data_IF_539721709007
#
_entry.id   IF_539721709007
#
_cell.length_a   1.000
_cell.length_b   1.000
_cell.length_c   1.000
_cell.angle_alpha   90.00
_cell.angle_beta   90.00
_cell.angle_gamma   90.00
#
_symmetry.space_group_name_H-M   'P 1'
#
loop_
_entity.id
_entity.type
_entity.pdbx_description
1 polymer ?
#
# COMPACT_ATOMS: atom_id res chain seq x y z
N UNK A 1 42.17 9.66 -1.37
CA UNK A 1 41.67 8.85 -2.18
C UNK A 1 39.80 9.56 -2.71
N UNK A 2 39.69 9.97 -3.98
CA UNK A 2 38.17 10.45 -4.32
C UNK A 2 37.47 9.16 -3.69
N UNK A 3 35.93 9.97 -2.53
CA UNK A 3 34.79 8.94 -2.60
C UNK A 3 34.71 8.31 -3.93
N UNK A 4 34.18 7.18 -4.12
CA UNK A 4 33.03 6.78 -5.13
C UNK A 4 31.97 7.26 -5.38
N UNK A 5 32.17 7.46 -6.45
CA UNK A 5 30.73 9.05 -7.05
C UNK A 5 29.72 7.97 -6.85
N UNK A 6 28.46 8.43 -5.94
CA UNK A 6 26.92 7.62 -5.99
C UNK A 6 26.77 7.38 -7.11
N UNK A 7 26.15 6.29 -7.97
CA UNK A 7 25.28 6.47 -8.56
C UNK A 7 24.41 6.83 -8.64
N UNK A 8 23.67 7.77 -9.67
CA UNK A 8 22.64 8.65 -9.59
C UNK A 8 20.69 7.80 -9.40
N UNK A 9 21.02 6.50 -10.09
CA UNK A 9 20.24 5.97 -10.17
C UNK A 9 19.89 4.75 -8.92
N UNK A 10 20.88 4.64 -7.95
CA UNK A 10 20.96 4.03 -6.69
C UNK A 10 20.03 4.68 -5.73
N UNK A 11 20.77 5.99 -5.87
CA UNK A 11 19.81 7.54 -5.08
C UNK A 11 18.15 7.06 -5.79
N UNK A 12 17.90 7.08 -6.70
CA UNK A 12 16.40 7.18 -6.74
C UNK A 12 16.00 5.76 -6.33
N UNK A 13 16.38 4.71 -6.64
CA UNK A 13 15.93 3.53 -6.12
C UNK A 13 15.99 3.48 -4.54
N UNK A 14 16.83 4.09 -3.91
CA UNK A 14 16.55 4.10 -2.37
C UNK A 14 15.47 5.09 -2.33
N UNK A 15 15.45 6.65 -2.61
CA UNK A 15 14.08 7.10 -2.28
C UNK A 15 12.59 6.63 -2.93
N UNK A 16 12.80 5.77 -4.16
CA UNK A 16 11.57 5.42 -4.32
C UNK A 16 10.96 4.16 -3.23
N UNK A 17 12.21 2.89 -2.77
CA UNK A 17 11.60 2.81 -1.95
C UNK A 17 11.34 2.59 -0.50
N UNK A 18 12.07 4.48 -0.35
CA UNK A 18 11.68 4.73 0.96
C UNK A 18 10.57 5.45 1.01
N UNK A 19 9.57 6.09 -0.10
CA UNK A 19 8.55 6.44 -0.44
C UNK A 19 7.42 5.01 -0.08
N UNK A 20 7.80 3.67 -0.88
CA UNK A 20 7.08 2.48 -0.66
C UNK A 20 7.20 2.25 0.93
N UNK A 21 8.12 2.30 1.03
CA UNK A 21 7.92 2.01 3.23
C UNK A 21 6.88 3.08 3.33
N UNK A 22 6.75 4.01 3.23
CA UNK A 22 5.63 5.07 3.85
C UNK A 22 4.42 4.43 3.59
N UNK A 23 4.50 4.78 2.02
CA UNK A 23 2.84 4.28 1.88
C UNK A 23 2.38 2.65 2.44
N UNK A 24 3.09 1.66 3.02
CA UNK A 24 3.04 0.90 3.77
C UNK A 24 2.85 1.06 5.35
N UNK A 25 3.62 2.28 6.04
CA UNK A 25 3.00 2.46 7.45
C UNK A 25 1.90 3.30 7.20
N UNK A 26 1.99 4.25 6.13
CA UNK A 26 0.15 5.16 6.01
C UNK A 26 -0.85 4.28 5.78
N UNK A 27 -1.06 2.75 5.27
CA UNK A 27 -1.87 2.23 4.82
C UNK A 27 -2.06 1.22 6.44
N UNK A 28 -0.94 1.04 6.77
CA UNK A 28 -1.69 0.05 8.03
C UNK A 28 -1.58 1.14 9.16
N UNK A 29 -1.22 1.97 9.19
CA UNK A 29 -1.93 3.25 10.34
C UNK A 29 -3.61 3.19 9.91
N UNK A 30 -3.95 3.33 8.67
CA UNK A 30 -5.11 3.25 7.90
C UNK A 30 -5.89 2.18 8.63
N UNK A 31 -5.47 1.27 8.39
CA UNK A 31 -6.07 -0.18 9.10
C UNK A 31 -6.11 -0.73 10.50
N UNK A 32 -5.01 0.08 11.13
CA UNK A 32 -5.34 0.25 12.60
C UNK A 32 -6.72 1.11 13.25
N UNK A 33 -6.15 2.33 12.82
CA UNK A 33 -6.91 3.35 12.90
C UNK A 33 -8.69 2.76 12.77
N UNK A 34 -8.81 2.90 11.58
CA UNK A 34 -10.10 2.33 11.17
C UNK A 34 -11.15 1.03 12.40
N UNK A 35 -10.24 0.41 13.07
CA UNK A 35 -10.60 -0.59 14.20
C UNK A 35 -10.64 0.74 15.78
N UNK A 36 -10.45 1.18 15.94
CA UNK A 36 -10.71 2.49 16.97
C UNK A 36 -11.63 3.75 16.59
N UNK A 37 -11.86 3.98 15.58
CA UNK A 37 -12.93 4.84 14.69
C UNK A 37 -14.09 4.20 15.08
N UNK A 38 -15.14 4.98 16.14
CA UNK A 38 -16.48 4.77 16.00
C UNK A 38 -16.80 3.90 14.40
N UNK A 39 -18.08 3.02 14.29
CA UNK A 39 -18.70 2.37 13.20
C UNK A 39 -19.51 3.87 13.20
N UNK A 40 -18.94 4.39 11.91
CA UNK A 40 -19.92 5.97 11.42
C UNK A 40 -21.67 5.34 11.05
N UNK A 41 -22.34 6.57 11.75
CA UNK A 41 -23.71 6.24 11.54
C UNK A 41 -24.44 5.69 10.70
N UNK A 42 -25.57 4.34 10.46
CA UNK A 42 -26.19 4.58 9.27
C UNK A 42 -26.51 4.98 9.30
N UNK A 43 -27.84 5.74 9.99
CA UNK A 43 -28.88 6.93 9.59
C UNK A 43 -27.79 7.95 9.24
N UNK A 44 -26.74 8.17 8.98
CA UNK A 44 -25.75 9.35 8.38
C UNK A 44 -25.66 9.05 7.20
N UNK A 45 -24.91 7.95 7.19
CA UNK A 45 -25.08 7.53 5.78
C UNK A 45 -26.10 7.79 5.21
N UNK A 46 -27.37 7.08 5.10
CA UNK A 46 -28.35 6.48 4.73
C UNK A 46 -29.69 8.04 4.58
N UNK A 47 -28.93 8.97 5.49
CA UNK A 47 -29.21 10.54 4.94
C UNK A 47 -29.28 10.82 3.44
N UNK A 48 -27.87 10.67 3.54
CA UNK A 48 -27.56 10.67 1.83
C UNK A 48 -28.45 10.36 1.10
N UNK A 49 -29.20 9.35 0.85
CA UNK A 49 -30.11 9.09 -0.39
C UNK A 49 -31.07 10.09 -0.37
N UNK A 50 -31.88 9.68 -1.18
CA UNK A 50 -33.27 10.14 -1.46
C UNK A 50 -34.68 9.59 -1.73
N UNK A 51 -35.35 9.12 -1.48
CA UNK A 51 -36.19 8.40 -1.09
C UNK A 51 -35.91 7.15 -0.11
N UNK A 52 -37.13 6.53 0.35
CA UNK A 52 -37.43 5.61 1.13
C UNK A 52 -36.57 4.23 0.62
N UNK A 53 -36.57 3.66 -0.84
CA UNK A 53 -35.93 2.64 -1.05
C UNK A 53 -34.43 2.31 -1.69
N UNK A 54 -34.20 4.03 -1.55
CA UNK A 54 -32.39 4.18 -1.75
C UNK A 54 -31.71 4.23 -0.39
N UNK A 55 -32.85 4.65 0.34
CA UNK A 55 -32.47 4.75 2.20
C UNK A 55 -31.94 3.24 2.37
N UNK A 56 -33.16 2.21 2.23
CA UNK A 56 -32.87 1.24 2.43
C UNK A 56 -32.09 0.00 1.51
N UNK A 57 -31.95 0.18 0.53
CA UNK A 57 -30.85 -0.30 -0.07
C UNK A 57 -29.20 0.16 0.50
N UNK A 58 -29.02 1.74 0.67
CA UNK A 58 -27.96 1.40 1.06
C UNK A 58 -27.59 1.25 2.40
N UNK A 59 -28.34 1.38 3.47
CA UNK A 59 -28.55 0.66 5.11
C UNK A 59 -28.04 -0.68 4.63
N UNK A 60 -28.79 -1.44 3.80
CA UNK A 60 -28.37 -2.88 3.48
C UNK A 60 -27.26 -3.23 2.94
N UNK A 61 -26.55 -2.32 1.84
CA UNK A 61 -25.44 -2.39 1.49
C UNK A 61 -24.46 -2.07 2.55
N UNK A 62 -24.98 -1.21 3.61
CA UNK A 62 -23.77 -0.91 4.45
C UNK A 62 -23.49 -1.76 5.61
N UNK A 63 -24.92 -2.42 5.90
CA UNK A 63 -24.71 -3.54 7.08
C UNK A 63 -24.11 -4.88 6.64
N UNK A 64 -24.28 -5.30 5.26
CA UNK A 64 -23.32 -6.48 5.00
C UNK A 64 -22.07 -6.12 4.83
N UNK A 65 -21.63 -4.49 4.46
CA UNK A 65 -20.11 -4.72 4.12
C UNK A 65 -19.45 -4.64 5.44
N UNK A 66 -20.61 -4.12 6.71
CA UNK A 66 -19.76 -4.15 8.19
C UNK A 66 -19.94 -5.61 8.40
N UNK A 67 -20.81 -5.74 8.39
CA UNK A 67 -21.10 -7.67 8.50
C UNK A 67 -19.21 -8.25 8.19
N UNK A 68 -18.73 -8.27 6.67
CA UNK A 68 -17.80 -8.88 5.86
C UNK A 68 -16.67 -8.08 6.22
N UNK A 69 -16.51 -7.11 6.79
CA UNK A 69 -15.72 -6.27 7.59
C UNK A 69 -15.33 -6.69 9.35
N UNK A 70 -16.00 -7.29 9.24
CA UNK A 70 -16.21 -7.30 11.62
C UNK A 70 -15.68 -8.64 11.20
N UNK A 71 -16.30 -9.53 10.28
CA UNK A 71 -16.25 -11.27 10.41
C UNK A 71 -14.53 -11.53 9.55
N UNK A 72 -13.99 -10.21 8.97
CA UNK A 72 -12.70 -10.33 8.80
C UNK A 72 -11.72 -9.27 9.37
N UNK A 73 -11.95 -8.88 10.53
CA UNK A 73 -11.35 -7.81 11.61
C UNK A 73 -10.36 -9.10 11.78
N UNK A 74 -10.19 -10.58 12.32
CA UNK A 74 -9.39 -11.12 12.98
C UNK A 74 -8.03 -11.56 12.10
N UNK A 75 -8.45 -11.34 10.96
CA UNK A 75 -7.48 -11.84 9.66
C UNK A 75 -6.79 -10.32 9.42
N UNK A 76 -7.64 -8.70 9.04
CA UNK A 76 -7.13 -7.59 8.66
C UNK A 76 -6.36 -7.13 9.58
N UNK A 77 -6.59 -7.30 11.07
CA UNK A 77 -5.94 -6.86 12.07
C UNK A 77 -4.22 -7.13 12.16
N UNK A 78 -3.94 -8.47 12.00
CA UNK A 78 -2.78 -8.71 11.95
C UNK A 78 -1.46 -8.25 10.65
N UNK A 79 -2.24 -7.95 9.73
CA UNK A 79 -1.95 -7.99 8.07
C UNK A 79 -1.72 -6.17 8.22
N UNK A 80 -2.48 -5.63 8.82
CA UNK A 80 -2.86 -4.19 9.37
C UNK A 80 -1.02 -4.17 9.84
N UNK A 81 -0.84 -4.49 11.12
CA UNK A 81 0.02 -4.59 11.56
C UNK A 81 1.51 -4.82 10.94
N UNK A 82 1.43 -6.15 10.18
CA UNK A 82 2.65 -6.38 9.12
C UNK A 82 3.31 -5.60 8.44
N UNK A 83 2.36 -4.46 7.10
CA UNK A 83 2.07 -3.55 6.83
C UNK A 83 3.05 -2.44 7.41
N UNK A 84 2.66 -2.49 8.32
CA UNK A 84 3.56 -1.33 9.56
C UNK A 84 4.84 -1.49 9.65
N UNK A 85 4.86 -2.50 10.74
CA UNK A 85 6.08 -3.23 10.75
C UNK A 85 7.28 -3.11 9.39
N UNK A 86 6.92 -3.76 8.56
CA UNK A 86 7.38 -4.05 7.46
C UNK A 86 7.85 -2.84 6.09
N UNK A 87 6.81 -1.67 6.44
CA UNK A 87 6.84 0.05 5.87
C UNK A 87 8.14 0.47 6.70
N UNK A 88 8.16 0.38 8.23
CA UNK A 88 9.04 0.90 8.94
C UNK A 88 10.44 0.50 8.97
N UNK A 89 10.26 -0.70 8.63
CA UNK A 89 12.37 -1.60 8.39
C UNK A 89 12.54 -0.99 7.19
N UNK A 90 11.41 -0.94 5.90
CA UNK A 90 12.02 -0.76 4.82
C UNK A 90 12.46 0.94 4.85
N UNK A 91 12.31 1.88 5.38
CA UNK A 91 12.22 3.27 5.57
C UNK A 91 13.46 3.16 6.45
N UNK A 92 13.78 2.45 7.70
CA UNK A 92 15.17 2.42 8.12
C UNK A 92 16.25 1.68 7.47
N UNK A 93 16.13 0.51 6.93
CA UNK A 93 17.27 -0.22 6.09
C UNK A 93 17.44 1.00 4.66
N UNK A 94 16.41 2.12 4.20
CA UNK A 94 16.44 2.36 2.86
C UNK A 94 17.77 4.11 3.67
N UNK A 95 17.07 4.64 4.49
CA UNK A 95 18.14 5.14 5.44
C UNK A 95 19.54 4.73 5.68
N UNK A 96 19.56 3.72 6.07
CA UNK A 96 20.63 3.06 6.53
C UNK A 96 21.48 2.50 5.64
N UNK A 97 21.40 2.16 4.77
CA UNK A 97 21.59 1.78 3.13
C UNK A 97 21.96 3.14 2.32
N UNK A 98 21.14 4.44 2.64
CA UNK A 98 21.76 5.60 2.08
C UNK A 98 22.89 6.01 3.28
N UNK A 99 23.19 5.64 3.95
CA UNK A 99 24.46 5.77 4.74
C UNK A 99 26.07 5.17 4.28
N UNK A 100 25.21 4.43 3.61
CA UNK A 100 26.36 3.77 3.15
C UNK A 100 26.81 2.03 3.59
N UNK A 101 26.34 1.58 4.18
CA UNK A 101 26.46 0.10 5.25
C UNK A 101 26.31 -1.18 4.15
N UNK A 102 27.22 -1.61 3.63
CA UNK A 102 26.87 -2.96 2.61
C UNK A 102 25.85 -3.68 3.37
N UNK A 103 25.81 -4.40 4.67
CA UNK A 103 25.09 -5.20 5.46
C UNK A 103 23.62 -4.59 5.09
N UNK A 104 23.27 -3.50 5.05
CA UNK A 104 22.33 -2.88 5.03
C UNK A 104 21.16 -3.38 3.37
N UNK A 105 21.97 -3.54 2.32
CA UNK A 105 21.57 -3.61 0.61
C UNK A 105 21.10 -5.12 0.82
N UNK A 106 21.87 -6.00 1.45
CA UNK A 106 21.17 -7.81 1.41
C UNK A 106 19.66 -7.69 2.59
N UNK A 107 19.38 -6.80 3.58
CA UNK A 107 18.34 -7.06 4.22
C UNK A 107 16.95 -6.04 3.91
N UNK A 108 17.76 -5.04 2.76
CA UNK A 108 16.76 -4.27 2.08
C UNK A 108 16.18 -4.94 1.19
N UNK A 109 16.89 -5.73 0.44
CA UNK A 109 16.47 -6.79 -0.91
C UNK A 109 15.31 -7.25 -0.32
N UNK A 110 15.82 -8.82 0.76
CA UNK A 110 14.68 -9.32 1.26
C UNK A 110 13.71 -8.63 1.72
N UNK A 111 13.28 -7.20 2.69
CA UNK A 111 12.69 -6.65 2.59
C UNK A 111 11.60 -6.21 1.51
N UNK A 112 12.55 -5.79 0.84
CA UNK A 112 11.34 -6.15 -1.05
C UNK A 112 10.69 -7.00 -1.06
N UNK A 113 11.20 -8.30 -1.27
CA UNK A 113 10.69 -9.41 -2.07
C UNK A 113 9.67 -9.97 -0.82
N UNK A 114 9.93 -9.46 0.75
CA UNK A 114 8.99 -9.95 1.43
C UNK A 114 7.35 -8.57 1.22
N UNK A 115 7.44 -7.67 0.80
CA UNK A 115 6.80 -6.39 0.63
C UNK A 115 6.36 -6.79 -0.45
N UNK A 116 6.49 -7.14 -1.60
CA UNK A 116 6.38 -7.75 -2.78
C UNK A 116 5.27 -9.35 -2.54
N UNK A 117 5.56 -10.32 -2.20
CA UNK A 117 4.96 -11.12 -1.65
C UNK A 117 3.50 -10.76 -0.32
N UNK A 118 3.97 -10.34 0.39
CA UNK A 118 3.09 -9.56 1.15
C UNK A 118 1.46 -8.45 0.69
N UNK A 119 1.55 -7.45 -0.56
CA UNK A 119 0.89 -7.64 -1.22
C UNK A 119 -0.16 -8.22 -1.92
N UNK A 120 1.11 -9.40 -2.55
CA UNK A 120 -0.14 -10.60 -3.38
C UNK A 120 -0.85 -11.10 -2.05
N UNK A 121 -0.54 -11.92 -1.02
CA UNK A 121 -0.96 -11.93 0.24
C UNK A 121 -2.39 -11.30 0.43
N UNK A 122 -2.16 -10.25 0.66
CA UNK A 122 -3.23 -9.35 1.34
C UNK A 122 -4.23 -9.00 0.16
N UNK A 123 -3.87 -8.95 -1.02
CA UNK A 123 -5.08 -8.26 -2.60
C UNK A 123 -5.97 -9.99 -2.23
N UNK A 124 -4.76 -11.20 -2.19
CA UNK A 124 -6.08 -12.45 -2.19
C UNK A 124 -7.17 -12.06 -1.03
N UNK A 125 -6.11 -11.73 0.38
CA UNK A 125 -7.07 -12.01 1.40
C UNK A 125 -8.12 -11.11 1.55
N UNK A 126 -7.91 -9.93 1.10
CA UNK A 126 -8.86 -8.29 0.81
C UNK A 126 -9.93 -9.24 -0.47
N UNK A 127 -10.00 -9.88 -1.26
CA UNK A 127 -11.19 -9.63 -2.33
C UNK A 127 -12.43 -9.40 -1.99
N UNK A 128 -12.62 -10.50 -1.33
CA UNK A 128 -14.13 -10.89 -0.52
C UNK A 128 -14.46 -9.83 0.44
N UNK A 129 -13.84 -9.24 1.08
CA UNK A 129 -14.58 -8.10 1.74
C UNK A 129 -14.61 -6.56 0.86
N UNK A 130 -13.32 -6.53 -0.11
CA UNK A 130 -13.53 -5.44 -1.05
C UNK A 130 -15.06 -5.87 -1.78
N UNK A 131 -15.39 -6.64 -2.19
CA UNK A 131 -16.51 -6.87 -2.87
C UNK A 131 -18.07 -6.62 -1.84
N UNK A 132 -17.91 -6.88 -0.97
CA UNK A 132 -19.03 -6.29 -0.09
C UNK A 132 -19.22 -4.63 0.05
N UNK A 133 -17.46 -4.39 0.36
CA UNK A 133 -17.58 -2.64 0.13
C UNK A 133 -17.91 -1.95 -0.90
N UNK A 134 -17.27 -2.64 -1.88
CA UNK A 134 -17.68 -1.61 -3.42
C UNK A 134 -18.98 -1.26 -3.73
N UNK A 135 -20.15 -2.16 -3.22
CA UNK A 135 -21.28 -1.93 -3.41
C UNK A 135 -21.87 -0.83 -2.76
N UNK A 136 -21.39 -0.27 -1.75
CA UNK A 136 -21.69 0.58 -0.78
C UNK A 136 -20.98 1.57 -1.66
N UNK A 137 -19.74 2.15 -2.00
CA UNK A 137 -19.12 2.86 -2.36
C UNK A 137 -19.59 3.29 -4.21
N UNK A 138 -20.20 2.13 -4.83
CA UNK A 138 -21.07 2.58 -6.09
C UNK A 138 -21.96 3.30 -5.55
N UNK A 139 -22.96 2.89 -4.89
CA UNK A 139 -24.21 3.09 -4.33
C UNK A 139 -24.06 4.65 -4.23
N UNK A 140 -23.26 5.15 -3.16
CA UNK A 140 -23.09 6.29 -2.60
C UNK A 140 -22.39 7.17 -3.47
N UNK A 141 -21.43 6.77 -4.59
CA UNK A 141 -21.58 7.72 -6.22
C UNK A 141 -22.60 7.79 -6.81
N UNK A 142 -23.31 7.04 -7.19
CA UNK A 142 -24.86 6.84 -7.69
C UNK A 142 -25.15 7.93 -7.72
N UNK A 143 -25.88 7.68 -6.38
CA UNK A 143 -26.31 9.01 -5.30
C UNK A 143 -25.74 10.36 -5.47
N UNK A 144 -24.65 10.49 -5.16
CA UNK A 144 -24.16 11.88 -5.29
C UNK A 144 -23.99 12.07 -7.02
N UNK A 145 -23.80 11.59 -8.37
CA UNK A 145 -24.17 11.82 -9.44
C UNK A 145 -25.78 12.32 -9.61
N UNK A 146 -26.25 11.74 -9.02
CA UNK A 146 -28.11 11.51 -9.23
C UNK A 146 -28.04 13.14 -8.76
N UNK A 147 -27.62 13.73 -7.78
CA UNK A 147 -28.24 14.67 -6.99
C UNK A 147 -27.35 15.78 -7.59
N UNK A 148 -26.41 15.50 -8.25
CA UNK A 148 -25.44 16.48 -9.48
C UNK A 148 -26.27 16.60 -10.55
N UNK A 149 -27.63 15.89 -10.97
CA UNK A 149 -28.45 15.76 -11.61
C UNK A 149 -27.19 14.77 -13.24
N UNK A 150 -26.44 14.26 -12.86
CA UNK A 150 -25.32 13.42 -13.94
C UNK A 150 -25.35 12.59 -14.42
N UNK A 151 -25.30 11.70 -15.34
CA UNK A 151 -25.84 10.17 -16.11
C UNK A 151 -25.04 9.25 -15.06
N UNK A 152 -26.38 8.96 -14.52
CA UNK A 152 -26.13 7.68 -13.19
C UNK A 152 -25.77 6.40 -13.77
N UNK A 153 -25.82 5.97 -14.92
CA UNK A 153 -25.64 5.20 -15.85
C UNK A 153 -24.66 4.59 -16.27
N UNK A 154 -23.64 5.90 -16.06
CA UNK A 154 -21.66 5.78 -16.18
C UNK A 154 -21.43 5.11 -14.99
N UNK A 155 -22.00 5.17 -13.84
CA UNK A 155 -21.04 4.32 -12.50
C UNK A 155 -21.64 2.91 -12.83
N UNK A 156 -23.30 2.39 -13.35
CA UNK A 156 -22.99 0.72 -13.34
C UNK A 156 -21.81 0.30 -14.54
N UNK A 157 -22.13 1.48 -15.87
CA UNK A 157 -21.25 0.53 -16.91
C UNK A 157 -19.82 0.71 -16.48
N UNK A 158 -18.96 1.71 -15.85
CA UNK A 158 -17.37 1.75 -15.70
C UNK A 158 -17.09 1.47 -14.34
N UNK A 159 -17.65 1.07 -13.39
CA UNK A 159 -17.41 0.87 -12.18
C UNK A 159 -16.39 -0.46 -11.64
N UNK A 160 -17.16 -1.77 -12.36
CA UNK A 160 -16.63 -3.03 -12.15
C UNK A 160 -15.31 -3.38 -13.33
N UNK A 161 -15.10 -2.51 -14.11
CA UNK A 161 -14.26 -2.42 -15.23
C UNK A 161 -13.62 -1.63 -14.74
N UNK A 162 -13.38 -0.64 -13.85
CA UNK A 162 -12.42 0.27 -13.79
C UNK A 162 -11.82 -0.31 -11.98
N UNK A 163 -12.33 -0.97 -11.31
CA UNK A 163 -12.28 -1.48 -10.14
C UNK A 163 -11.15 -2.76 -10.22
N UNK A 164 -11.66 -3.72 -11.18
CA UNK A 164 -10.66 -4.95 -11.75
C UNK A 164 -9.40 -4.52 -12.37
N UNK A 165 -9.05 -3.54 -12.93
CA UNK A 165 -8.25 -2.72 -13.62
C UNK A 165 -7.37 -1.81 -12.37
N UNK A 166 -8.03 -1.35 -11.57
CA UNK A 166 -7.62 -0.39 -10.99
C UNK A 166 -6.51 -1.19 -9.96
N UNK A 167 -7.31 -2.61 -9.61
CA UNK A 167 -6.67 -3.26 -8.53
C UNK A 167 -5.65 -3.64 -9.20
N UNK A 168 -5.93 -4.47 -10.44
CA UNK A 168 -4.78 -5.10 -11.33
C UNK A 168 -3.68 -3.98 -11.16
N UNK A 169 -3.65 -2.80 -12.02
CA UNK A 169 -2.63 -2.07 -11.84
C UNK A 169 -2.31 -1.32 -10.53
N UNK A 170 -2.62 -0.99 -9.44
CA UNK A 170 -2.09 -0.81 -7.99
C UNK A 170 -1.46 -2.08 -7.88
N UNK A 171 -1.49 -3.11 -8.13
CA UNK A 171 -0.70 -4.85 -7.60
C UNK A 171 0.47 -4.82 -8.36
N UNK A 172 -0.23 -4.79 -10.02
CA UNK A 172 1.31 -4.78 -10.84
C UNK A 172 2.17 -3.65 -10.42
N UNK A 173 1.93 -2.19 -10.24
CA UNK A 173 2.66 -1.09 -9.83
C UNK A 173 3.52 -1.16 -8.87
N UNK A 174 3.14 -1.97 -7.78
CA UNK A 174 3.55 -1.80 -6.35
C UNK A 174 4.54 -3.17 -6.89
N UNK A 175 4.32 -3.96 -7.29
CA UNK A 175 5.10 -5.40 -7.77
C UNK A 175 6.44 -5.15 -8.57
N UNK A 176 5.39 -4.22 -9.60
CA UNK A 176 7.37 -3.58 -10.73
C UNK A 176 7.98 -2.50 -9.78
N UNK A 177 7.78 -1.84 -8.98
CA UNK A 177 8.39 -0.80 -8.01
C UNK A 177 9.18 -1.78 -7.36
N UNK A 178 8.74 -2.73 -6.75
CA UNK A 178 9.95 -3.66 -6.16
C UNK A 178 10.70 -4.54 -6.38
N UNK A 179 10.36 -4.72 -8.27
CA UNK A 179 11.11 -5.56 -8.57
C UNK A 179 11.93 -4.81 -9.19
N UNK A 180 11.90 -3.27 -9.38
CA UNK A 180 12.60 -2.19 -10.25
C UNK A 180 13.59 -2.08 -9.03
N UNK A 181 13.26 -1.84 -7.96
CA UNK A 181 14.15 -1.46 -6.56
C UNK A 181 15.45 -2.74 -6.23
N UNK A 182 14.93 -4.02 -6.49
CA UNK A 182 15.52 -5.54 -6.42
C UNK A 182 16.68 -5.60 -7.50
N UNK A 183 16.52 -5.32 -8.65
CA UNK A 183 17.01 -4.98 -10.08
C UNK A 183 18.32 -4.38 -9.53
N UNK A 184 17.80 -2.87 -9.33
CA UNK A 184 18.87 -1.51 -9.16
C UNK A 184 19.81 -2.05 -7.92
N UNK A 185 19.17 -2.50 -7.01
CA UNK A 185 20.21 -3.01 -5.63
C UNK A 185 21.05 -4.34 -6.06
N UNK A 186 20.70 -5.11 -7.21
CA UNK A 186 21.38 -6.41 -7.41
C UNK A 186 22.84 -5.83 -8.17
N UNK A 187 22.19 -5.02 -9.31
CA UNK A 187 23.62 -4.76 -10.47
C UNK A 187 24.79 -4.23 -9.55
N UNK A 188 25.62 -4.86 -10.61
CA UNK A 188 27.12 -4.82 -9.84
C UNK A 188 27.82 -3.84 -9.77
N UNK A 189 27.46 -2.82 -10.61
CA UNK A 189 28.29 -1.27 -10.24
C UNK A 189 27.58 -0.65 -8.69
N UNK A 190 26.49 -1.37 -8.40
CA UNK A 190 25.48 -0.98 -6.85
C UNK A 190 26.76 -1.60 -6.06
N UNK A 191 27.10 -2.94 -6.17
CA UNK A 191 27.81 -3.84 -5.41
C UNK A 191 29.18 -3.30 -5.09
N UNK A 192 29.71 -2.71 -6.50
CA UNK A 192 30.78 -2.17 -6.05
C UNK A 192 31.07 -1.11 -5.49
N UNK A 193 30.21 -0.42 -5.84
CA UNK A 193 30.17 0.95 -5.00
C UNK A 193 29.74 0.86 -3.08
N UNK A 194 28.88 0.02 -2.90
CA UNK A 194 29.08 -0.48 -1.09
C UNK A 194 30.21 -1.09 -0.94
N UNK A 195 30.57 -2.31 -1.26
CA UNK A 195 32.34 -2.53 -1.12
C UNK A 195 33.09 -1.88 -0.90
N UNK A 196 33.41 -0.66 -1.46
CA UNK A 196 33.90 0.48 -1.68
C UNK A 196 33.43 1.17 -0.64
N UNK A 197 32.76 1.42 -0.30
CA UNK A 197 32.35 2.64 1.28
C UNK A 197 32.98 1.77 2.55
N UNK A 198 32.35 0.45 2.18
CA UNK A 198 32.85 -0.41 3.43
C UNK A 198 33.99 -0.33 3.78
N UNK A 199 34.98 -0.49 2.95
CA UNK A 199 36.59 -0.64 3.12
C UNK A 199 37.05 0.93 3.35
N UNK A 200 36.70 1.97 3.04
CA UNK A 200 36.56 3.08 3.58
C UNK A 200 36.54 3.44 5.15
N UNK A 201 35.16 2.71 5.29
CA UNK A 201 34.50 2.86 6.61
C UNK A 201 35.48 2.02 7.68
N UNK A 202 35.89 0.96 7.50
CA UNK A 202 37.13 0.36 8.26
C UNK A 202 38.59 1.05 8.06
N UNK A 203 38.62 1.57 7.42
CA UNK A 203 40.29 2.48 6.71
C UNK A 203 40.26 3.68 7.72
N UNK A 204 39.05 4.39 8.02
CA UNK A 204 38.36 4.97 9.22
C UNK A 204 38.75 4.98 10.50
N UNK A 205 37.83 3.76 10.64
CA UNK A 205 37.70 3.24 12.22
C UNK A 205 39.13 2.69 12.47
N UNK A 206 40.18 2.50 11.84
CA UNK A 206 41.40 2.10 12.42
C UNK A 206 42.57 3.12 12.31
N UNK A 207 42.14 4.10 11.67
CA UNK A 207 43.09 5.20 11.71
C UNK A 207 42.98 6.13 13.20
#
# INVERSE_FOLDING_TARGET
>A
MQAPKRPFYLLVALVVAWLFGVGGCTQGTYIIGSYWSPVPDIAEIAGRAHGDDDKKALADATTRCFAATDAAKPKVFPLGVASLVLGIAVVLFAARSLAGKNSARVFLVQLMLAQGLFVVVRDLATREIGAACFDVERLVLKLDLQNKKADATVVDRLTPALRDKAALGATAARTAGAALIVLALMRRRTRDYFDAAERAQTERDRA
#
